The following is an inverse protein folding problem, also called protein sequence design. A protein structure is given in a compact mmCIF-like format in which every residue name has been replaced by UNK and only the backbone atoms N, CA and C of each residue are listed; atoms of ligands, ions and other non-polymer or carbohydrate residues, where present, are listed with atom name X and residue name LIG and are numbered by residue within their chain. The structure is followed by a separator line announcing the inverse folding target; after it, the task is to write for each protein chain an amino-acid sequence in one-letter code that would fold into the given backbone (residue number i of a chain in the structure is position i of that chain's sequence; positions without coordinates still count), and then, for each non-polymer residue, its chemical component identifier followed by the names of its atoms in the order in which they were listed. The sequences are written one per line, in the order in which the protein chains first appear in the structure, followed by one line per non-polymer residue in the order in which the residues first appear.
data_IF_263073207148
#
_entry.id   IF_263073207148
#
_cell.length_a   1.000
_cell.length_b   1.000
_cell.length_c   1.000
_cell.angle_alpha   90.00
_cell.angle_beta   90.00
_cell.angle_gamma   90.00
#
_symmetry.space_group_name_H-M   'P 1'
#
loop_
_entity.id
_entity.type
_entity.pdbx_description
1 polymer ?
#
# COMPACT_ATOMS: atom_id res chain seq x y z
N UNK A 1 6.94 20.96 -27.95
CA UNK A 1 7.37 20.50 -27.21
C UNK A 1 7.07 19.13 -27.29
N UNK A 2 7.38 17.67 -26.86
CA UNK A 2 7.07 16.56 -27.06
C UNK A 2 6.04 16.01 -26.87
N UNK A 3 5.45 16.93 -25.62
CA UNK A 3 4.64 16.45 -24.27
C UNK A 3 3.29 17.10 -25.02
N UNK A 4 2.34 17.52 -24.59
CA UNK A 4 1.60 18.06 -24.34
C UNK A 4 1.69 19.10 -23.00
N UNK A 5 1.42 20.27 -22.65
CA UNK A 5 1.52 21.23 -21.39
C UNK A 5 0.47 20.51 -20.26
N UNK A 6 -0.30 20.11 -20.45
CA UNK A 6 -0.89 19.36 -19.62
C UNK A 6 -0.22 17.86 -19.35
N UNK A 7 0.40 17.32 -20.19
CA UNK A 7 1.19 16.38 -19.54
C UNK A 7 2.39 16.61 -18.85
N UNK A 8 3.01 17.41 -18.96
CA UNK A 8 4.37 17.92 -18.42
C UNK A 8 4.90 18.03 -17.20
N UNK A 9 3.18 19.00 -17.17
CA UNK A 9 2.80 20.05 -16.08
C UNK A 9 2.09 19.14 -14.94
N UNK A 10 1.79 17.91 -15.53
CA UNK A 10 0.53 17.00 -14.31
C UNK A 10 1.26 16.40 -12.75
N UNK A 11 0.45 16.79 -12.15
CA UNK A 11 0.89 16.92 -10.59
C UNK A 11 0.94 14.85 -10.38
N UNK A 12 1.67 14.49 -9.66
CA UNK A 12 2.41 13.32 -9.46
C UNK A 12 0.85 12.46 -8.74
N UNK A 13 0.42 11.76 -9.21
CA UNK A 13 -0.40 11.06 -8.64
C UNK A 13 0.35 9.20 -7.86
N UNK A 14 -0.29 9.07 -6.59
CA UNK A 14 -0.15 7.79 -6.35
C UNK A 14 -0.38 6.50 -7.03
N UNK A 15 0.15 5.49 -7.35
CA UNK A 15 -0.45 4.50 -8.19
C UNK A 15 -1.59 4.00 -7.90
N UNK A 16 -2.04 3.81 -7.12
CA UNK A 16 -2.84 2.96 -6.54
C UNK A 16 -4.08 3.74 -6.37
N UNK A 17 -3.87 5.23 -6.64
CA UNK A 17 -4.68 6.43 -6.54
C UNK A 17 -5.58 6.52 -8.42
N UNK A 18 -4.32 6.46 -8.96
CA UNK A 18 -4.51 6.94 -10.20
C UNK A 18 -4.43 5.63 -11.17
N UNK A 19 -4.89 4.19 -10.45
CA UNK A 19 -5.21 3.25 -11.25
C UNK A 19 -6.99 2.54 -10.43
N UNK A 20 -7.61 2.25 -12.02
CA UNK A 20 -8.58 2.00 -11.19
C UNK A 20 -9.97 2.84 -12.14
N UNK A 21 -11.27 2.74 -11.32
CA UNK A 21 -12.03 3.78 -11.98
C UNK A 21 -12.31 5.54 -10.94
N UNK A 22 -12.42 6.40 -11.82
CA UNK A 22 -12.58 7.82 -11.06
C UNK A 22 -13.69 7.38 -9.97
N UNK A 23 -14.73 6.52 -9.89
CA UNK A 23 -15.67 6.38 -8.86
C UNK A 23 -14.72 5.16 -7.55
N UNK A 24 -13.99 4.23 -8.26
CA UNK A 24 -13.15 3.39 -7.20
C UNK A 24 -12.08 3.24 -6.98
N UNK A 25 -11.08 3.43 -6.24
CA UNK A 25 -9.29 3.70 -6.63
C UNK A 25 -8.81 1.75 -6.38
N UNK A 26 -8.00 1.79 -7.11
CA UNK A 26 -7.75 0.63 -6.95
C UNK A 26 -7.11 -0.23 -5.18
N UNK A 27 -6.69 0.81 -4.44
CA UNK A 27 -6.67 0.77 -2.89
C UNK A 27 -8.23 0.63 -2.60
N UNK A 28 -9.61 1.05 -2.76
CA UNK A 28 -10.63 0.62 -1.95
C UNK A 28 -10.62 -0.75 -2.55
N UNK A 29 -10.62 -0.93 -3.81
CA UNK A 29 -10.72 -2.41 -4.10
C UNK A 29 -9.83 -3.70 -3.71
N UNK A 30 -8.88 -3.20 -3.00
CA UNK A 30 -7.83 -4.12 -2.34
C UNK A 30 -8.08 -4.19 -1.09
N UNK A 31 -8.92 -3.22 -0.26
CA UNK A 31 -9.45 -2.80 1.11
C UNK A 31 -10.44 -3.73 1.31
N UNK A 32 -11.75 -3.77 0.02
CA UNK A 32 -12.84 -4.52 0.16
C UNK A 32 -12.53 -6.06 0.02
N UNK A 33 -11.56 -6.42 -0.48
CA UNK A 33 -11.22 -8.13 -0.75
C UNK A 33 -10.50 -8.33 0.70
N UNK A 34 -9.39 -7.57 1.20
CA UNK A 34 -8.74 -7.83 2.58
C UNK A 34 -9.66 -8.17 4.29
N UNK A 35 -10.91 -7.04 3.51
CA UNK A 35 -11.35 -6.78 4.86
C UNK A 35 -12.22 -8.17 5.19
N UNK A 36 -12.59 -8.82 4.18
CA UNK A 36 -13.12 -9.97 4.23
C UNK A 36 -12.18 -11.66 4.81
N UNK A 37 -11.20 -10.97 4.40
CA UNK A 37 -10.33 -12.18 3.82
C UNK A 37 -9.56 -12.46 5.71
N UNK A 38 -8.59 -11.02 6.29
CA UNK A 38 -8.35 -10.93 7.40
C UNK A 38 -9.44 -10.55 8.44
N UNK A 39 -9.42 -11.21 9.49
CA UNK A 39 -9.86 -10.69 10.73
C UNK A 39 -8.82 -9.85 12.07
N UNK A 40 -10.23 -9.49 12.49
CA UNK A 40 -9.48 -8.48 13.36
C UNK A 40 -8.63 -9.11 13.87
N UNK A 41 -8.97 -10.03 15.34
CA UNK A 41 -8.65 -11.53 15.89
C UNK A 41 -6.94 -11.72 14.90
N UNK A 42 -7.21 -12.27 13.95
CA UNK A 42 -6.09 -12.91 12.93
C UNK A 42 -4.88 -11.46 13.33
N UNK A 43 -4.83 -10.14 12.95
CA UNK A 43 -4.39 -9.29 12.91
C UNK A 43 -3.39 -8.56 13.93
N UNK A 44 -4.83 -9.04 15.59
CA UNK A 44 -4.29 -8.96 16.59
C UNK A 44 -3.02 -10.10 17.10
N UNK A 45 -2.78 -10.99 16.64
CA UNK A 45 -2.28 -12.35 16.96
C UNK A 45 -1.00 -11.94 15.75
N UNK A 46 -0.97 -10.96 14.63
CA UNK A 46 0.31 -11.34 14.19
C UNK A 46 1.25 -11.18 14.30
N UNK A 47 2.05 -10.82 15.84
CA UNK A 47 3.36 -10.81 16.05
C UNK A 47 3.86 -11.73 16.41
N UNK A 48 2.87 -12.81 16.68
CA UNK A 48 2.94 -14.09 17.21
C UNK A 48 3.13 -15.34 16.18
N UNK A 49 2.31 -14.75 14.83
CA UNK A 49 2.37 -15.93 13.64
C UNK A 49 3.56 -15.03 12.83
N UNK A 50 3.98 -13.88 12.79
CA UNK A 50 5.17 -13.11 11.85
C UNK A 50 5.64 -12.59 12.46
N UNK A 51 6.96 -13.01 13.29
CA UNK A 51 7.32 -12.11 14.58
C UNK A 51 8.63 -11.14 13.63
N UNK A 52 8.79 -11.07 12.45
CA UNK A 52 9.96 -10.66 11.49
C UNK A 52 8.83 -9.66 10.51
N UNK A 53 9.24 -8.62 10.69
CA UNK A 53 8.39 -7.92 9.44
C UNK A 53 7.12 -7.71 10.17
N UNK A 54 6.29 -7.30 11.39
CA UNK A 54 5.29 -8.35 11.49
C UNK A 54 4.40 -6.56 10.91
N UNK A 55 3.17 -7.19 9.94
CA UNK A 55 2.01 -6.93 9.10
C UNK A 55 1.37 -5.86 10.52
N UNK A 56 1.29 -4.98 10.30
CA UNK A 56 0.39 -3.80 10.86
C UNK A 56 -1.32 -3.28 10.49
N UNK A 57 -1.23 -3.61 9.27
CA UNK A 57 -2.58 -4.05 8.58
C UNK A 57 -3.33 -4.77 8.09
N UNK A 58 -4.29 -5.17 7.85
CA UNK A 58 -5.26 -6.25 7.00
C UNK A 58 -4.19 -6.39 5.73
N UNK A 59 -4.42 -5.50 4.65
CA UNK A 59 -4.00 -5.63 3.62
C UNK A 59 -2.03 -6.14 3.64
N UNK A 60 -1.43 -5.97 4.87
CA UNK A 60 -0.22 -6.54 4.43
C UNK A 60 -0.18 -7.79 5.31
N UNK A 61 -0.66 -8.31 6.28
CA UNK A 61 -1.43 -9.63 6.56
C UNK A 61 -1.58 -10.19 5.72
N UNK A 62 -2.10 -10.03 4.28
CA UNK A 62 -3.15 -10.97 3.33
C UNK A 62 -1.88 -10.75 2.69
N UNK A 63 -0.83 -9.88 2.15
CA UNK A 63 0.15 -10.30 1.72
C UNK A 63 1.10 -10.67 2.17
N UNK A 64 1.56 -10.93 3.19
CA UNK A 64 2.05 -11.50 4.10
C UNK A 64 1.83 -13.31 4.22
N UNK A 65 0.50 -13.47 4.15
CA UNK A 65 0.03 -14.94 4.71
C UNK A 65 -0.04 -15.41 2.59
N UNK A 66 0.01 -14.89 1.60
CA UNK A 66 0.66 -15.19 0.05
C UNK A 66 1.49 -15.42 0.15
N UNK A 67 2.74 -14.23 0.99
CA UNK A 67 4.02 -14.46 0.95
C UNK A 67 4.61 -15.85 1.24
N UNK A 68 4.49 -16.07 2.72
CA UNK A 68 4.60 -17.47 3.52
C UNK A 68 4.10 -19.20 2.83
N UNK A 69 2.65 -18.90 2.04
CA UNK A 69 2.07 -19.59 1.10
C UNK A 69 3.07 -20.37 0.45
N UNK A 70 3.56 -19.38 -0.12
CA UNK A 70 4.79 -19.74 -2.02
C UNK A 70 6.39 -19.62 -1.12
N UNK A 71 6.66 -18.81 -0.25
CA UNK A 71 7.95 -18.79 0.08
C UNK A 71 8.36 -19.34 1.89
N UNK A 72 7.76 -19.93 2.24
CA UNK A 72 7.20 -20.32 3.78
C UNK A 72 8.78 -19.97 4.64
N UNK A 73 8.60 -19.02 5.41
CA UNK A 73 10.06 -18.90 6.38
C UNK A 73 10.83 -18.48 6.07
N UNK A 74 10.94 -17.54 4.55
CA UNK A 74 11.57 -16.90 3.82
C UNK A 74 12.27 -15.48 3.63
N UNK A 75 11.18 -14.90 4.35
CA UNK A 75 11.25 -13.70 5.00
C UNK A 75 12.05 -12.49 6.17
N UNK A 76 13.17 -13.45 6.70
CA UNK A 76 13.60 -12.87 7.16
C UNK A 76 15.10 -12.61 6.17
N UNK A 77 15.66 -13.52 4.94
CA UNK A 77 16.20 -13.33 3.76
C UNK A 77 15.69 -12.47 3.02
N UNK A 78 14.81 -12.52 2.53
CA UNK A 78 14.35 -11.61 1.17
C UNK A 78 13.98 -10.38 1.79
N UNK A 79 12.99 -10.53 2.97
CA UNK A 79 12.65 -9.13 3.48
C UNK A 79 13.93 -8.73 4.75
N UNK A 80 14.98 -7.61 4.38
CA UNK A 80 15.51 -7.54 5.74
C UNK A 80 14.80 -6.78 6.38
N UNK A 81 13.92 -5.85 5.70
CA UNK A 81 13.35 -4.71 6.57
C UNK A 81 12.19 -4.62 5.54
N UNK A 82 10.99 -3.70 6.25
CA UNK A 82 9.86 -2.83 5.43
C UNK A 82 11.14 -1.67 4.58
N UNK A 83 10.61 -1.02 3.43
CA UNK A 83 11.54 -0.28 3.05
C UNK A 83 10.18 1.21 3.47
N UNK A 84 10.81 2.34 4.15
CA UNK A 84 9.58 3.17 4.46
C UNK A 84 10.75 4.78 3.97
N UNK A 85 9.75 5.52 3.87
CA UNK A 85 10.42 6.70 2.99
C UNK A 85 10.92 7.58 4.35
N UNK A 86 12.49 8.22 4.00
CA UNK A 86 13.25 8.52 4.79
C UNK A 86 13.21 9.72 5.73
N UNK A 87 12.49 10.78 4.98
CA UNK A 87 11.86 12.43 5.03
C UNK A 87 10.98 12.45 5.28
N UNK A 88 9.85 11.56 5.75
CA UNK A 88 8.41 11.74 5.74
C UNK A 88 7.88 10.82 7.31
N UNK A 89 7.63 11.48 8.00
CA UNK A 89 6.69 10.56 9.01
C UNK A 89 5.34 9.98 8.33
N UNK A 90 5.89 8.42 7.63
CA UNK A 90 4.32 7.51 7.29
C UNK A 90 4.79 6.41 8.10
N UNK A 91 3.38 5.78 8.52
CA UNK A 91 3.62 4.33 8.80
C UNK A 91 3.63 3.36 7.83
N UNK A 92 3.29 3.96 6.84
CA UNK A 92 2.64 2.89 5.29
C UNK A 92 3.48 3.14 4.33
N UNK A 93 4.39 1.85 3.82
CA UNK A 93 5.37 1.95 2.96
C UNK A 93 4.57 2.49 1.61
N UNK A 94 3.22 2.59 1.27
CA UNK A 94 2.72 3.31 -0.10
C UNK A 94 3.12 4.66 -0.07
N UNK A 95 3.05 5.37 -1.27
CA UNK A 95 2.86 6.76 -1.25
C UNK A 95 1.44 7.08 -1.38
N UNK A 96 0.56 6.61 -1.18
CA UNK A 96 -0.78 7.13 -0.86
C UNK A 96 -1.05 8.29 0.45
N UNK A 97 -0.18 8.20 1.52
CA UNK A 97 -0.28 8.10 2.77
C UNK A 97 0.52 9.45 2.81
N UNK A 98 1.46 9.75 1.70
CA UNK A 98 2.67 11.15 1.34
C UNK A 98 1.23 11.99 1.03
N UNK A 99 1.67 13.35 1.81
CA UNK A 99 0.70 14.82 2.04
C UNK A 99 1.57 15.19 0.77
N UNK A 100 2.32 15.57 0.31
CA UNK A 100 2.97 16.45 -0.99
C UNK A 100 1.91 15.53 -1.91
N UNK A 101 1.69 14.30 -2.07
CA UNK A 101 1.12 13.49 -3.50
C UNK A 101 -0.75 13.82 -3.73
N UNK A 102 -1.58 13.80 -2.47
CA UNK A 102 -2.50 14.30 -2.63
C UNK A 102 -2.91 14.92 -3.75
N UNK A 103 -3.63 14.24 -4.71
CA UNK A 103 -4.94 15.74 -5.78
C UNK A 103 -5.36 16.45 -5.17
N UNK A 104 -4.68 17.80 -5.42
CA UNK A 104 -5.93 19.09 -5.38
C UNK A 104 -7.57 18.74 -5.39
N UNK A 105 -8.44 19.31 -4.81
CA UNK A 105 -9.60 19.14 -5.16
C UNK A 105 -10.35 19.44 -6.27
N UNK A 106 -9.73 20.81 -7.11
CA UNK A 106 -9.41 21.04 -8.34
C UNK A 106 -8.94 20.00 -9.36
N UNK A 107 -8.29 19.25 -9.56
CA UNK A 107 -8.10 18.23 -10.09
C UNK A 107 -8.89 17.09 -10.44
N UNK A 108 -10.15 16.58 -9.70
CA UNK A 108 -10.88 15.66 -9.87
C UNK A 108 -12.25 15.75 -10.61
N UNK A 109 -12.34 16.95 -11.28
CA UNK A 109 -13.31 17.69 -11.61
C UNK A 109 -13.34 17.28 -13.71
#
# INVERSE_FOLDING_TARGET
GLLPDNILWRHKEAFSDGVASIKKSLFQVIQDIVEDKVSDEALRQAATRFPHCTPTTKEAFYYREIFEKHYGGQAEWLMPYFWMPKWIDVTDPSARFIKHYAAGAEDQA
#
